data_IF_250293827024
#
_entry.id   IF_250293827024
#
_cell.length_a   1.000
_cell.length_b   1.000
_cell.length_c   1.000
_cell.angle_alpha   90.00
_cell.angle_beta   90.00
_cell.angle_gamma   90.00
#
_symmetry.space_group_name_H-M   'P 1'
#
loop_
_entity.id
_entity.type
_entity.pdbx_description
1 polymer ?
#
# COMPACT_ATOMS: atom_id res chain seq x y z
N UNK A 1 15.50 16.18 -4.58
CA UNK A 1 14.12 16.70 -5.29
C UNK A 1 12.61 16.74 -4.55
N UNK A 2 12.31 17.51 -4.42
CA UNK A 2 11.06 18.02 -3.89
C UNK A 2 10.22 16.89 -4.03
N UNK A 3 9.66 16.24 -2.85
CA UNK A 3 8.57 15.64 -2.67
C UNK A 3 7.14 15.26 -3.86
N UNK A 4 6.77 16.73 -4.16
CA UNK A 4 5.68 16.78 -5.22
C UNK A 4 6.43 16.32 -6.89
N UNK A 5 7.75 16.73 -7.02
CA UNK A 5 8.24 16.17 -8.34
C UNK A 5 8.49 14.72 -8.23
N UNK A 6 8.89 14.28 -6.96
CA UNK A 6 8.79 12.35 -7.02
C UNK A 6 7.69 12.02 -7.26
N UNK A 7 6.49 12.55 -6.52
CA UNK A 7 5.36 11.78 -6.59
C UNK A 7 4.48 11.74 -8.07
N UNK A 8 5.00 12.92 -8.63
CA UNK A 8 4.33 13.17 -9.85
C UNK A 8 4.96 11.92 -10.53
N UNK A 9 6.43 12.04 -11.07
CA UNK A 9 7.22 10.72 -12.02
C UNK A 9 6.74 9.46 -11.21
N UNK A 10 6.08 9.45 -10.04
CA UNK A 10 5.62 7.68 -9.55
C UNK A 10 4.49 7.22 -10.65
N UNK A 11 3.36 8.80 -10.62
CA UNK A 11 2.16 8.65 -11.15
C UNK A 11 2.51 8.06 -12.27
N UNK A 12 3.23 9.00 -13.21
CA UNK A 12 3.73 8.89 -14.74
C UNK A 12 4.42 7.63 -14.74
N UNK A 13 5.05 7.03 -14.17
CA UNK A 13 5.73 5.08 -14.36
C UNK A 13 4.58 4.71 -13.74
N UNK A 14 3.74 4.50 -13.08
CA UNK A 14 2.77 3.40 -12.58
C UNK A 14 1.74 3.59 -13.80
N UNK A 15 1.76 4.63 -14.72
CA UNK A 15 0.48 4.68 -15.95
C UNK A 15 1.33 4.87 -16.79
N UNK A 16 2.62 4.86 -17.49
CA UNK A 16 3.23 4.50 -18.62
C UNK A 16 3.71 2.97 -18.17
N UNK A 17 4.25 2.37 -17.41
CA UNK A 17 4.69 1.37 -17.14
C UNK A 17 3.89 -0.35 -17.16
N UNK A 18 4.45 -1.05 -17.65
CA UNK A 18 3.52 -2.15 -17.86
C UNK A 18 2.33 -2.74 -16.78
N UNK A 19 1.08 -3.15 -17.56
CA UNK A 19 0.16 -3.60 -16.33
C UNK A 19 0.10 -2.12 -14.87
N UNK A 20 0.38 -1.05 -15.21
CA UNK A 20 0.39 -0.15 -14.59
C UNK A 20 1.15 -0.75 -12.79
N UNK A 21 2.03 -1.72 -12.79
CA UNK A 21 2.83 -2.49 -11.48
C UNK A 21 3.31 -1.40 -11.13
N UNK A 22 3.77 -1.50 -9.49
CA UNK A 22 4.79 -0.94 -9.25
C UNK A 22 5.64 -2.08 -8.24
N UNK A 23 6.79 -1.99 -8.56
CA UNK A 23 7.99 -2.88 -8.17
C UNK A 23 9.26 -1.89 -8.29
N UNK A 24 10.34 -2.39 -6.78
CA UNK A 24 11.40 -1.96 -6.95
C UNK A 24 12.22 -3.55 -7.15
N UNK A 25 13.90 -3.01 -7.11
CA UNK A 25 14.71 -4.19 -7.26
C UNK A 25 15.83 -3.88 -5.92
N UNK A 26 16.04 -4.83 -5.46
CA UNK A 26 16.95 -5.18 -4.05
C UNK A 26 17.88 -3.45 -3.81
N UNK A 27 18.11 -3.05 -4.55
CA UNK A 27 18.60 -1.85 -4.83
C UNK A 27 17.69 -0.85 -4.48
N UNK A 28 16.34 -0.72 -4.50
CA UNK A 28 14.86 0.13 -3.78
C UNK A 28 15.03 0.81 -5.07
N UNK A 29 15.44 0.38 -6.03
CA UNK A 29 15.07 1.35 -7.63
C UNK A 29 14.12 0.96 -8.48
N UNK A 30 12.96 1.69 -8.93
CA UNK A 30 12.12 1.87 -9.49
C UNK A 30 12.15 0.53 -11.05
N UNK A 31 11.37 -0.66 -11.08
CA UNK A 31 12.45 -1.73 -12.25
C UNK A 31 11.28 -2.39 -13.06
N UNK A 32 10.01 -1.67 -13.08
CA UNK A 32 8.92 -1.94 -14.09
C UNK A 32 9.12 -1.34 -15.82
N UNK A 33 9.36 -2.41 -16.63
CA UNK A 33 9.86 -1.91 -17.88
C UNK A 33 8.63 -1.32 -18.62
N UNK A 34 8.56 -0.33 -19.51
CA UNK A 34 7.60 0.49 -20.08
C UNK A 34 6.90 -0.51 -20.80
N UNK A 35 5.40 0.27 -20.74
CA UNK A 35 4.43 -0.27 -21.47
C UNK A 35 3.98 -0.73 -23.13
N UNK A 36 4.99 0.60 -23.85
CA UNK A 36 5.04 0.61 -25.35
C UNK A 36 3.67 1.10 -25.51
N UNK A 37 2.81 1.97 -24.77
CA UNK A 37 1.67 2.63 -24.86
C UNK A 37 2.20 3.68 -25.48
N UNK A 38 1.30 4.26 -26.88
CA UNK A 38 1.72 5.43 -27.58
C UNK A 38 0.84 6.82 -26.97
N UNK A 39 0.36 6.64 -25.94
CA UNK A 39 -0.72 7.42 -25.51
C UNK A 39 -0.41 7.63 -24.17
N UNK A 40 -0.11 8.72 -22.95
CA UNK A 40 -0.20 8.07 -21.48
C UNK A 40 -1.30 9.28 -20.54
N UNK A 41 -2.10 8.37 -20.25
CA UNK A 41 -3.16 9.88 -19.64
C UNK A 41 -2.59 9.39 -18.10
N UNK A 42 -1.68 10.56 -17.86
CA UNK A 42 -1.21 10.65 -16.36
C UNK A 42 -2.11 10.91 -15.81
N UNK A 43 -3.34 12.22 -15.45
CA UNK A 43 -3.74 11.95 -14.71
C UNK A 43 -5.66 12.58 -15.07
N UNK A 44 -6.69 12.80 -14.03
CA UNK A 44 -7.47 13.14 -14.04
C UNK A 44 -7.29 14.41 -13.36
N UNK A 45 -7.87 15.95 -13.68
CA UNK A 45 -7.32 16.82 -13.08
C UNK A 45 -8.77 17.27 -11.82
N UNK A 46 -10.19 16.82 -12.73
CA UNK A 46 -11.13 17.01 -11.67
C UNK A 46 -10.94 16.04 -10.66
N UNK A 47 -10.81 14.63 -10.85
CA UNK A 47 -10.53 13.95 -9.74
C UNK A 47 -9.97 13.88 -8.61
N UNK A 48 -8.94 14.67 -9.11
CA UNK A 48 -7.50 15.12 -8.26
C UNK A 48 -7.77 16.47 -7.40
N UNK A 49 -8.70 17.12 -8.10
CA UNK A 49 -9.51 18.11 -7.00
C UNK A 49 -10.40 17.63 -6.29
N UNK A 50 -11.07 16.71 -6.57
CA UNK A 50 -12.10 16.20 -5.64
C UNK A 50 -11.18 15.55 -4.16
N UNK A 51 -10.09 14.44 -4.50
CA UNK A 51 -9.59 13.60 -3.26
C UNK A 51 -8.85 15.03 -2.85
N UNK A 52 -8.02 15.78 -3.46
CA UNK A 52 -7.31 17.33 -2.65
C UNK A 52 -8.41 17.57 -1.64
N UNK A 53 -9.29 18.16 -2.37
CA UNK A 53 -10.35 18.79 -1.26
C UNK A 53 -10.91 17.68 -0.03
N UNK A 54 -10.96 16.71 -0.38
CA UNK A 54 -11.63 15.69 0.64
C UNK A 54 -10.35 15.10 1.43
N UNK A 55 -9.50 15.13 1.07
CA UNK A 55 -8.27 14.99 2.06
C UNK A 55 -7.73 15.83 3.17
N UNK A 56 -7.81 17.45 2.32
CA UNK A 56 -7.91 18.58 3.25
C UNK A 56 -9.38 18.98 4.59
N UNK A 57 -10.75 18.66 4.03
CA UNK A 57 -11.55 19.18 5.17
C UNK A 57 -12.23 18.09 5.47
N UNK A 58 -11.38 16.81 5.96
CA UNK A 58 -11.99 15.66 6.31
C UNK A 58 -10.35 15.54 7.56
N UNK A 59 -10.96 14.85 8.77
CA UNK A 59 -9.99 14.47 9.93
C UNK A 59 -9.44 13.51 9.39
N UNK A 60 -8.63 13.32 8.57
CA UNK A 60 -7.74 12.32 7.89
C UNK A 60 -6.32 12.57 8.59
N UNK A 61 -5.73 11.37 8.87
CA UNK A 61 -4.25 11.25 9.14
C UNK A 61 -3.56 10.35 8.44
N UNK A 62 -2.97 10.90 7.48
CA UNK A 62 -2.04 9.97 6.24
C UNK A 62 -0.73 9.52 7.09
N UNK A 63 -0.08 8.91 7.55
CA UNK A 63 0.98 8.01 8.24
C UNK A 63 1.72 7.10 7.08
N UNK A 64 3.18 7.49 7.19
CA UNK A 64 4.10 6.36 6.58
C UNK A 64 4.96 6.10 7.44
N UNK A 65 4.12 4.52 8.21
CA UNK A 65 5.28 4.40 9.56
C UNK A 65 4.27 2.73 9.10
N UNK A 66 5.62 1.94 10.17
CA UNK A 66 5.25 0.76 10.88
C UNK A 66 3.46 0.11 11.01
N UNK A 67 3.18 -0.70 10.40
CA UNK A 67 1.49 -1.10 10.61
C UNK A 67 1.18 -1.38 12.13
N UNK A 68 2.06 -1.43 12.75
CA UNK A 68 2.18 -1.82 14.30
C UNK A 68 1.88 -0.63 14.95
N UNK A 69 2.92 0.28 14.49
CA UNK A 69 2.94 1.76 15.05
C UNK A 69 1.52 2.87 14.87
N UNK A 70 1.24 2.57 13.67
CA UNK A 70 0.03 3.24 13.22
C UNK A 70 -1.57 2.42 13.84
N UNK A 71 -1.34 1.23 14.52
CA UNK A 71 -2.70 0.80 14.92
C UNK A 71 -2.27 0.75 16.72
N UNK A 72 -1.47 1.39 16.77
CA UNK A 72 -1.48 1.83 18.63
C UNK A 72 -2.42 2.11 18.95
N UNK A 73 -2.84 3.29 18.90
CA UNK A 73 -4.08 4.00 18.75
C UNK A 73 -5.68 3.28 19.29
N UNK A 74 -5.85 2.55 18.30
CA UNK A 74 -7.09 1.76 17.34
C UNK A 74 -7.35 1.25 19.41
N UNK A 75 -9.15 1.61 19.61
CA UNK A 75 -9.52 1.21 20.36
C UNK A 75 -10.53 0.72 20.01
N UNK A 76 -11.75 0.15 21.22
CA UNK A 76 -13.00 -0.59 20.94
C UNK A 76 -13.73 0.11 20.37
N UNK A 77 -14.43 -0.80 19.72
CA UNK A 77 -15.82 -0.02 18.16
C UNK A 77 -15.11 0.53 17.73
N UNK A 78 -13.69 1.04 16.76
CA UNK A 78 -12.88 1.21 15.46
C UNK A 78 -13.09 -0.01 14.72
N UNK A 79 -13.22 0.70 13.33
CA UNK A 79 -13.18 -0.58 12.31
C UNK A 79 -11.82 -0.14 11.70
N UNK A 80 -10.79 -1.49 11.29
CA UNK A 80 -9.78 -2.01 10.83
C UNK A 80 -10.10 -2.30 9.84
N UNK A 81 -9.35 -2.08 8.28
CA UNK A 81 -9.16 -2.53 7.19
C UNK A 81 -7.45 -2.80 7.20
N UNK A 82 -7.10 -4.04 6.80
CA UNK A 82 -5.66 -4.45 6.96
C UNK A 82 -5.80 -5.01 5.46
N UNK A 83 -4.82 -4.42 4.41
CA UNK A 83 -4.56 -4.92 3.49
C UNK A 83 -3.28 -4.95 2.94
N UNK A 84 -2.46 -6.13 3.42
CA UNK A 84 -1.13 -6.35 3.30
C UNK A 84 -0.88 -6.44 2.13
N UNK A 85 0.18 -6.52 1.62
CA UNK A 85 0.88 -7.68 0.01
C UNK A 85 0.49 -9.10 0.74
N UNK A 86 -0.28 -9.58 -0.76
CA UNK A 86 -0.49 -10.41 -0.02
C UNK A 86 0.23 -11.76 -0.10
N UNK A 87 0.33 -12.92 0.99
CA UNK A 87 0.78 -13.79 1.03
C UNK A 87 0.88 -15.16 -0.22
N UNK A 88 1.98 -15.23 -1.48
CA UNK A 88 2.11 -15.84 -2.13
C UNK A 88 3.34 -17.02 -2.46
N UNK A 89 3.03 -17.97 -2.70
CA UNK A 89 4.01 -19.27 -2.94
C UNK A 89 5.32 -18.85 -3.88
N UNK A 90 4.71 -17.63 -4.80
CA UNK A 90 5.70 -17.32 -5.80
C UNK A 90 6.43 -16.19 -5.46
N UNK A 91 7.50 -16.31 -5.77
CA UNK A 91 8.21 -15.28 -4.89
C UNK A 91 8.30 -13.97 -5.83
N UNK A 92 7.79 -13.73 -6.62
CA UNK A 92 7.72 -12.44 -7.79
C UNK A 92 6.85 -11.36 -6.88
N UNK A 93 5.56 -11.36 -6.08
CA UNK A 93 5.17 -10.48 -6.12
C UNK A 93 5.01 -9.34 -4.60
N UNK A 94 6.22 -10.00 -3.95
CA UNK A 94 6.47 -8.99 -2.40
C UNK A 94 7.58 -8.15 -2.90
N UNK A 95 7.60 -7.43 -3.98
CA UNK A 95 8.81 -6.28 -3.91
C UNK A 95 8.79 -5.05 -4.09
N UNK A 96 7.33 -4.63 -3.27
CA UNK A 96 6.95 -3.23 -2.85
C UNK A 96 7.81 -2.75 -2.22
N UNK A 97 9.17 -3.24 -1.26
CA UNK A 97 9.90 -3.26 -0.70
C UNK A 97 11.07 -3.51 -0.52
N UNK A 98 12.52 -2.88 -0.60
CA UNK A 98 13.61 -3.31 -0.51
C UNK A 98 13.46 -4.63 0.79
N UNK A 99 13.01 -5.09 1.43
CA UNK A 99 13.21 -6.38 2.21
C UNK A 99 11.97 -7.37 2.01
N UNK A 100 10.59 -6.84 1.26
CA UNK A 100 9.64 -7.40 0.84
C UNK A 100 8.29 -7.45 2.01
N UNK A 101 7.45 -8.55 2.28
CA UNK A 101 6.44 -9.05 2.69
C UNK A 101 6.33 -9.83 3.18
N UNK A 102 7.60 -10.70 4.00
CA UNK A 102 7.46 -12.24 3.94
C UNK A 102 6.67 -13.21 5.13
N UNK A 103 6.72 -14.11 5.08
CA UNK A 103 6.19 -15.02 6.37
C UNK A 103 6.34 -14.25 7.97
N UNK A 104 7.36 -14.11 7.55
CA UNK A 104 7.38 -13.03 9.18
C UNK A 104 6.60 -12.09 9.59
N UNK A 105 6.71 -11.04 8.85
CA UNK A 105 5.80 -9.80 8.16
C UNK A 105 4.09 -10.45 8.65
N UNK A 106 3.59 -11.18 7.68
CA UNK A 106 2.39 -12.40 7.69
C UNK A 106 2.10 -12.56 9.24
N UNK A 107 3.41 -13.65 10.08
CA UNK A 107 2.91 -13.82 11.46
C UNK A 107 2.99 -12.73 12.88
N UNK A 108 3.69 -11.50 11.89
CA UNK A 108 3.73 -10.52 12.56
C UNK A 108 2.14 -9.81 12.78
N UNK A 109 1.41 -9.46 11.46
CA UNK A 109 0.13 -9.20 11.23
C UNK A 109 -0.92 -9.95 11.78
N UNK A 110 -0.64 -11.25 12.11
CA UNK A 110 -1.73 -12.13 12.36
C UNK A 110 -1.65 -12.35 14.08
N UNK A 111 -0.71 -11.50 14.84
CA UNK A 111 -0.63 -11.34 16.15
C UNK A 111 -1.79 -10.08 16.51
N UNK A 112 -0.85 -8.87 15.54
CA UNK A 112 -1.55 -7.74 15.39
C UNK A 112 -3.24 -7.95 15.19
N UNK A 113 -3.89 -8.41 14.52
CA UNK A 113 -5.02 -8.92 13.93
C UNK A 113 -5.81 -9.74 15.64
N UNK A 114 -5.36 -10.68 16.01
CA UNK A 114 -5.92 -11.18 17.39
C UNK A 114 -5.67 -10.29 18.84
N UNK A 115 -4.74 -8.80 18.55
CA UNK A 115 -4.62 -8.08 19.64
C UNK A 115 -5.75 -6.80 19.53
N UNK A 116 -5.87 -6.54 18.26
CA UNK A 116 -7.20 -5.78 18.03
C UNK A 116 -8.58 -6.13 18.13
N UNK A 117 -8.63 -7.44 17.76
CA UNK A 117 -10.07 -8.56 18.39
C UNK A 117 -10.43 -8.37 19.47
N UNK A 118 -9.12 -8.49 20.48
CA UNK A 118 -9.36 -8.90 21.87
C UNK A 118 -9.83 -7.24 22.59
N UNK A 119 -9.23 -6.14 22.01
CA UNK A 119 -9.25 -4.97 22.23
C UNK A 119 -10.54 -4.53 21.83
N UNK A 120 -11.16 -5.45 20.90
CA UNK A 120 -12.93 -4.90 20.81
C UNK A 120 -12.80 -4.25 19.61
N UNK A 121 -11.71 -4.12 18.55
CA UNK A 121 -12.00 -3.37 17.30
C UNK A 121 -12.52 -4.47 16.30
N UNK A 122 -13.24 -4.00 15.42
CA UNK A 122 -14.31 -4.81 13.98
C UNK A 122 -12.80 -4.46 13.09
N UNK A 123 -12.04 -6.17 12.99
CA UNK A 123 -11.30 -6.13 11.81
C UNK A 123 -11.52 -7.11 10.70
N UNK A 124 -11.13 -6.33 9.97
CA UNK A 124 -11.30 -7.28 8.20
C UNK A 124 -9.69 -6.93 7.98
N UNK A 125 -9.25 -7.91 7.36
CA UNK A 125 -8.03 -8.69 6.47
C UNK A 125 -8.59 -8.84 5.08
N UNK A 126 -7.35 -8.57 4.15
CA UNK A 126 -7.63 -9.09 2.66
C UNK A 126 -6.48 -9.94 2.46
N UNK A 127 -6.23 -11.22 1.98
CA UNK A 127 -5.32 -11.73 1.46
C UNK A 127 -5.53 -13.31 0.91
N UNK A 128 -4.67 -13.62 -0.38
CA UNK A 128 -4.97 -15.25 -0.73
C UNK A 128 -5.26 -15.88 0.28
N UNK A 129 -6.01 -17.02 -0.19
CA UNK A 129 -5.95 -18.37 0.82
C UNK A 129 -4.89 -19.39 0.22
N UNK A 130 -3.94 -19.30 1.12
CA UNK A 130 -2.59 -20.01 0.52
C UNK A 130 -2.90 -21.45 1.43
N UNK A 131 -3.01 -21.95 1.12
CA UNK A 131 -2.70 -23.59 1.74
C UNK A 131 -2.01 -23.49 2.79
N UNK A 132 -2.22 -23.96 4.31
CA UNK A 132 -0.57 -23.74 5.07
C UNK A 132 -0.18 -25.51 4.90
#
# INVERSE_FOLDING_TARGET
MPSHKKTAILIYLNKACFNGLCRVNSKNEFNVPFGKKTKVNTYDGVNLGIICSHLNLSDILMLSVNFEECLKSAKKDDFIYLNPPYDSDTSTFNSYTENGFGKDEQRRLAKVFKELDKRGCYVMLSNYDTEK
#
